data_IF_457533821487
#
_entry.id   IF_457533821487
#
_cell.length_a   1.000
_cell.length_b   1.000
_cell.length_c   1.000
_cell.angle_alpha   90.00
_cell.angle_beta   90.00
_cell.angle_gamma   90.00
#
_symmetry.space_group_name_H-M   'P 1'
#
loop_
_entity.id
_entity.type
_entity.pdbx_description
1 polymer ?
#
# COMPACT_ATOMS: atom_id res chain seq x y z
N UNK A 1 3.18 15.36 -8.75
CA UNK A 1 3.85 14.10 -8.62
C UNK A 1 2.67 13.16 -8.56
N UNK A 2 1.13 13.20 -8.12
CA UNK A 2 0.03 12.17 -8.59
C UNK A 2 0.02 11.93 -9.86
N UNK A 3 0.04 13.54 -11.27
CA UNK A 3 0.31 12.91 -12.66
C UNK A 3 1.08 12.16 -13.17
N UNK A 4 1.91 13.04 -12.70
CA UNK A 4 3.89 12.71 -13.64
C UNK A 4 4.66 12.10 -13.13
N UNK A 5 4.17 11.54 -11.48
CA UNK A 5 5.71 10.80 -11.10
C UNK A 5 6.05 11.40 -10.38
N UNK A 6 7.18 10.65 -10.15
CA UNK A 6 8.58 10.86 -9.37
C UNK A 6 9.80 12.13 -9.91
N UNK A 7 9.30 12.35 -11.47
CA UNK A 7 9.97 12.84 -12.13
C UNK A 7 9.94 14.64 -12.26
N UNK A 8 8.76 15.25 -11.66
CA UNK A 8 8.71 16.49 -11.40
C UNK A 8 9.48 17.24 -10.57
N UNK A 9 9.85 18.32 -11.54
CA UNK A 9 10.82 18.96 -10.52
C UNK A 9 10.24 20.14 -9.90
N UNK A 10 11.03 20.16 -9.10
CA UNK A 10 10.40 21.59 -7.66
C UNK A 10 9.68 22.81 -8.52
N UNK A 11 10.19 23.16 -9.55
CA UNK A 11 9.50 24.31 -10.43
C UNK A 11 7.47 23.78 -10.44
N UNK A 12 7.65 22.77 -11.25
CA UNK A 12 6.26 22.06 -11.22
C UNK A 12 5.24 21.93 -10.35
N UNK A 13 5.67 21.51 -9.22
CA UNK A 13 5.97 21.52 -7.91
C UNK A 13 4.79 22.74 -7.43
N UNK A 14 6.00 23.70 -6.97
CA UNK A 14 5.51 25.21 -7.02
C UNK A 14 4.57 25.99 -7.95
N UNK A 15 4.38 25.73 -8.91
CA UNK A 15 3.39 26.06 -10.30
C UNK A 15 1.84 25.34 -9.65
N UNK A 16 2.23 24.41 -9.68
CA UNK A 16 0.72 23.61 -9.39
C UNK A 16 0.07 23.78 -7.46
N UNK A 17 1.15 24.12 -6.80
CA UNK A 17 0.76 23.95 -5.30
C UNK A 17 -0.01 25.98 -5.17
N UNK A 18 0.37 26.45 -6.44
CA UNK A 18 0.31 28.35 -6.45
C UNK A 18 1.27 28.67 -5.12
N UNK A 19 2.25 28.21 -5.02
CA UNK A 19 3.24 28.79 -4.37
C UNK A 19 5.12 29.04 -4.69
N UNK A 20 5.54 30.21 -3.96
CA UNK A 20 7.06 30.23 -4.84
C UNK A 20 8.14 29.16 -4.19
N UNK A 21 9.12 29.40 -5.40
CA UNK A 21 10.15 28.10 -5.32
C UNK A 21 10.79 28.26 -3.56
N UNK A 22 10.67 29.18 -3.21
CA UNK A 22 11.42 29.19 -2.02
C UNK A 22 11.06 29.00 -0.50
N UNK A 23 9.74 28.96 -0.71
CA UNK A 23 8.42 27.96 0.45
C UNK A 23 8.54 26.44 -0.01
N UNK A 24 8.65 26.10 -0.76
CA UNK A 24 8.94 24.66 -1.45
C UNK A 24 10.35 24.26 -1.33
N UNK A 25 11.23 24.88 -1.30
CA UNK A 25 12.79 24.33 -1.32
C UNK A 25 12.87 24.75 0.27
N UNK A 26 12.32 25.40 1.24
CA UNK A 26 12.45 25.67 2.65
C UNK A 26 11.45 24.19 3.60
N UNK A 27 10.50 23.77 2.83
CA UNK A 27 10.08 22.84 3.19
C UNK A 27 10.21 21.54 3.12
N UNK A 28 10.92 21.38 2.02
CA UNK A 28 12.06 20.56 0.88
C UNK A 28 13.35 20.57 0.83
N UNK A 29 13.80 20.96 1.35
CA UNK A 29 15.59 21.30 0.79
C UNK A 29 16.35 20.06 -0.16
N UNK A 30 15.99 18.60 0.09
CA UNK A 30 16.00 17.91 -0.55
C UNK A 30 15.12 16.81 -1.10
N UNK A 31 15.10 16.53 -2.55
CA UNK A 31 13.81 15.54 -3.01
C UNK A 31 13.22 14.60 -2.01
N UNK A 32 14.07 13.49 -1.43
CA UNK A 32 14.04 12.61 -0.07
C UNK A 32 13.15 13.22 0.51
N UNK A 33 13.07 14.55 1.20
CA UNK A 33 11.87 15.05 2.27
C UNK A 33 10.70 15.30 1.67
N UNK A 34 10.56 15.17 0.32
CA UNK A 34 9.16 15.26 -0.58
C UNK A 34 8.78 14.00 -0.79
N UNK A 35 9.56 13.00 -1.16
CA UNK A 35 9.23 11.57 -0.63
C UNK A 35 8.59 10.87 0.45
N UNK A 36 9.11 11.49 1.33
CA UNK A 36 9.20 11.02 2.60
C UNK A 36 8.16 11.72 3.31
N UNK A 37 7.61 13.01 2.94
CA UNK A 37 6.30 13.72 3.24
C UNK A 37 5.37 12.95 2.81
N UNK A 38 5.17 12.43 1.46
CA UNK A 38 4.23 11.89 0.78
C UNK A 38 3.90 10.49 1.03
N UNK A 39 4.72 9.84 1.45
CA UNK A 39 4.70 8.36 1.82
C UNK A 39 4.02 8.55 3.44
N UNK A 40 4.45 9.30 4.03
CA UNK A 40 3.95 9.50 5.59
C UNK A 40 2.33 10.05 5.48
N UNK A 41 1.89 11.12 4.33
CA UNK A 41 0.66 10.97 4.00
C UNK A 41 -0.07 9.51 3.85
N UNK A 42 0.67 9.23 2.78
CA UNK A 42 0.25 7.61 2.58
C UNK A 42 -0.35 6.64 3.56
N UNK A 43 0.71 6.47 4.89
CA UNK A 43 0.58 5.78 5.73
C UNK A 43 -0.90 6.49 6.29
N UNK A 44 -0.60 7.16 7.01
CA UNK A 44 -1.73 8.06 7.43
C UNK A 44 -3.64 7.54 6.96
N UNK A 45 -3.39 7.79 5.66
CA UNK A 45 -4.34 7.29 4.98
C UNK A 45 -4.54 5.82 4.88
N UNK A 46 -4.03 4.91 4.78
CA UNK A 46 -3.97 3.75 4.76
C UNK A 46 -4.28 2.80 6.32
N UNK A 47 -3.70 3.52 7.26
CA UNK A 47 -4.33 3.74 8.92
C UNK A 47 -5.80 4.22 8.73
N UNK A 48 -6.20 5.12 8.16
CA UNK A 48 -7.20 5.54 8.41
C UNK A 48 -8.70 4.70 7.43
N UNK A 49 -8.21 3.74 6.42
CA UNK A 49 -8.77 2.98 5.79
C UNK A 49 -9.22 1.54 6.92
N UNK A 50 -7.82 1.06 7.33
CA UNK A 50 -8.01 0.38 7.71
C UNK A 50 -9.03 -0.19 9.20
N UNK A 51 -8.77 0.99 9.80
CA UNK A 51 -9.80 1.60 10.58
C UNK A 51 -11.70 1.70 10.36
N UNK A 52 -11.30 2.13 9.04
CA UNK A 52 -13.00 2.31 8.41
C UNK A 52 -13.24 0.90 8.01
N UNK A 53 -12.62 0.27 7.75
CA UNK A 53 -12.72 -1.61 6.95
C UNK A 53 -13.19 -2.46 8.85
N UNK A 54 -12.20 -2.08 10.01
CA UNK A 54 -12.68 -2.54 11.18
C UNK A 54 -14.32 -1.88 11.57
N UNK A 55 -14.99 -1.32 10.94
CA UNK A 55 -15.99 -0.88 11.51
C UNK A 55 -17.40 -1.66 11.23
N UNK A 56 -16.91 -2.24 9.87
CA UNK A 56 -17.83 -3.42 8.94
C UNK A 56 -18.40 -4.52 10.37
N UNK A 57 -19.38 -5.26 10.15
CA UNK A 57 -20.15 -5.72 10.64
C UNK A 57 -19.89 -7.30 9.99
N UNK A 58 -19.75 -7.34 8.36
CA UNK A 58 -19.00 -8.54 8.27
C UNK A 58 -17.53 -8.31 8.13
N UNK A 59 -16.97 -9.13 8.39
CA UNK A 59 -15.54 -8.94 8.67
C UNK A 59 -14.36 -8.91 7.58
N UNK A 60 -15.26 -10.27 6.75
CA UNK A 60 -14.57 -10.50 4.97
C UNK A 60 -14.92 -8.91 4.22
N UNK A 61 -16.49 -8.68 4.47
CA UNK A 61 -16.46 -7.14 3.47
C UNK A 61 -15.50 -6.02 3.62
N UNK A 62 -15.68 -6.12 5.07
CA UNK A 62 -14.75 -5.35 5.78
C UNK A 62 -12.84 -5.46 5.05
N UNK A 63 -12.76 -6.62 5.02
CA UNK A 63 -10.99 -6.77 4.28
C UNK A 63 -11.47 -6.57 2.49
N UNK A 64 -12.02 -7.46 2.13
CA UNK A 64 -12.43 -6.80 0.44
C UNK A 64 -12.72 -5.20 0.10
N UNK A 65 -13.39 -4.76 1.19
CA UNK A 65 -13.42 -3.14 1.05
C UNK A 65 -11.93 -2.44 1.64
N UNK A 66 -11.16 -2.86 2.57
CA UNK A 66 -9.78 -2.34 2.73
C UNK A 66 -8.86 -2.38 1.80
N UNK A 67 -9.08 -3.66 1.14
CA UNK A 67 -7.74 -3.79 -0.20
C UNK A 67 -8.64 -3.05 -1.50
N UNK A 68 -9.53 -3.22 -1.43
CA UNK A 68 -10.33 -1.89 -2.77
C UNK A 68 -9.52 -0.47 -2.66
N UNK A 69 -10.35 0.28 -1.88
CA UNK A 69 -9.64 1.49 -1.49
C UNK A 69 -8.62 1.52 -1.42
N UNK A 70 -7.82 0.72 -0.61
CA UNK A 70 -5.98 0.89 -0.47
C UNK A 70 -5.94 1.31 -1.74
N UNK A 71 -5.99 0.18 -3.23
CA UNK A 71 -6.01 0.47 -4.16
C UNK A 71 -6.25 1.54 -5.07
N UNK A 72 -6.96 2.05 -4.92
CA UNK A 72 -7.65 3.42 -5.21
C UNK A 72 -7.36 4.78 -4.91
N UNK A 73 -6.50 4.61 -3.40
CA UNK A 73 -5.53 5.66 -3.22
C UNK A 73 -4.32 5.58 -3.87
N UNK A 74 -4.00 4.38 -3.79
CA UNK A 74 -2.39 4.28 -4.92
C UNK A 74 -2.76 4.57 -6.42
N UNK A 75 -3.89 4.30 -7.07
CA UNK A 75 -4.40 4.39 -8.45
C UNK A 75 -4.19 6.16 -9.14
N UNK A 76 -4.71 6.55 -8.47
CA UNK A 76 -4.43 8.31 -8.86
C UNK A 76 -3.11 8.85 -8.27
N UNK A 77 -2.29 7.72 -7.66
CA UNK A 77 -1.04 8.66 -7.48
C UNK A 77 -0.04 7.85 -8.13
N UNK A 78 0.63 8.29 -9.47
CA UNK A 78 1.67 7.64 -10.18
C UNK A 78 3.28 7.75 -9.23
N UNK A 79 3.07 8.59 -8.25
CA UNK A 79 4.38 8.69 -7.67
C UNK A 79 4.33 7.84 -6.36
N UNK A 80 3.28 7.74 -6.46
CA UNK A 80 3.01 6.54 -4.81
C UNK A 80 3.28 5.16 -5.25
N UNK A 81 2.55 5.10 -6.65
CA UNK A 81 2.64 3.68 -6.92
C UNK A 81 4.33 3.49 -7.38
N UNK A 82 5.19 4.56 -7.96
CA UNK A 82 6.86 4.27 -8.36
C UNK A 82 7.29 3.88 -6.93
N UNK A 83 6.89 4.69 -5.95
CA UNK A 83 7.24 4.45 -4.59
C UNK A 83 7.36 3.01 -3.71
N UNK A 84 5.91 2.40 -4.22
CA UNK A 84 5.62 1.22 -3.49
C UNK A 84 6.41 -0.06 -4.21
N UNK A 85 6.87 0.16 -5.17
CA UNK A 85 7.22 -0.86 -5.77
C UNK A 85 8.62 -0.76 -6.27
N UNK A 86 9.06 0.47 -6.42
CA UNK A 86 10.92 0.65 -6.94
C UNK A 86 11.62 0.29 -5.62
N UNK A 87 11.07 0.20 -4.31
CA UNK A 87 12.36 0.14 -3.69
C UNK A 87 13.20 1.36 -2.62
N UNK A 88 12.48 2.65 -3.29
CA UNK A 88 13.31 3.64 -3.10
C UNK A 88 12.40 4.52 -1.45
N UNK A 89 11.93 3.19 -0.65
CA UNK A 89 11.78 3.98 0.76
C UNK A 89 12.64 4.13 1.38
N UNK A 90 13.09 4.80 2.56
CA UNK A 90 14.05 4.99 3.34
C UNK A 90 13.26 4.22 5.15
N UNK A 91 14.34 3.41 5.29
CA UNK A 91 14.33 2.25 5.88
C UNK A 91 13.29 2.91 7.01
N UNK A 92 13.12 3.91 7.73
CA UNK A 92 12.35 4.64 8.92
C UNK A 92 11.25 4.72 8.26
N UNK A 93 10.46 5.10 7.11
CA UNK A 93 9.65 5.26 6.30
C UNK A 93 8.79 3.37 6.60
N UNK A 94 9.57 2.74 5.75
CA UNK A 94 8.78 1.09 5.73
C UNK A 94 8.81 0.84 6.87
N UNK A 95 9.77 1.17 8.17
CA UNK A 95 10.20 0.71 9.77
C UNK A 95 8.63 1.45 10.17
N UNK A 96 8.18 2.75 9.73
CA UNK A 96 6.80 3.08 10.20
C UNK A 96 5.39 2.56 9.74
N UNK A 97 5.62 2.05 8.54
CA UNK A 97 4.47 1.72 7.77
C UNK A 97 3.97 0.20 8.61
N UNK A 98 5.34 -0.28 8.72
CA UNK A 98 5.34 -1.44 9.97
C UNK A 98 4.23 -1.14 11.02
N UNK A 99 5.07 -0.27 11.88
CA UNK A 99 4.32 -0.01 13.43
C UNK A 99 3.00 0.25 13.03
N UNK A 100 2.59 1.07 12.07
CA UNK A 100 1.35 1.84 12.43
C UNK A 100 0.25 1.03 11.43
N UNK A 101 0.41 0.00 10.27
CA UNK A 101 -0.39 -0.10 9.14
C UNK A 101 -0.61 -1.63 9.67
N UNK A 102 0.19 -2.11 10.19
CA UNK A 102 0.33 -3.67 10.33
C UNK A 102 -0.63 -4.31 11.64
N UNK A 103 -0.28 -3.79 12.53
CA UNK A 103 -1.14 -3.69 13.63
C UNK A 103 -3.07 -3.90 13.14
N UNK A 104 -3.63 -2.53 12.75
CA UNK A 104 -4.74 -2.87 11.74
C UNK A 104 -5.09 -3.57 10.81
N UNK A 105 -4.21 -4.09 10.17
CA UNK A 105 -4.30 -5.20 9.17
C UNK A 105 -4.59 -6.29 9.41
N UNK A 106 -3.80 -6.77 10.71
CA UNK A 106 -3.54 -7.97 11.70
C UNK A 106 -4.71 -8.74 12.08
N UNK A 107 -5.34 -6.80 12.81
CA UNK A 107 -6.54 -7.32 13.17
C UNK A 107 -7.79 -7.62 12.45
N UNK A 108 -7.68 -6.80 11.12
CA UNK A 108 -8.95 -7.33 10.00
C UNK A 108 -9.33 -8.53 10.08
N UNK A 109 -7.63 -9.19 9.61
CA UNK A 109 -7.50 -10.68 9.32
C UNK A 109 -7.55 -11.55 10.11
N UNK A 110 -7.98 -11.19 11.69
CA UNK A 110 -7.73 -12.13 12.90
C UNK A 110 -9.71 -12.26 13.28
N UNK A 111 -9.98 -11.22 12.99
CA UNK A 111 -11.52 -11.19 13.00
C UNK A 111 -12.30 -12.06 12.10
N UNK A 112 -11.75 -11.71 10.86
CA UNK A 112 -12.01 -12.45 9.45
C UNK A 112 -12.35 -14.12 9.91
N UNK A 113 -10.70 -14.47 10.28
CA UNK A 113 -10.53 -15.80 10.63
C UNK A 113 -11.48 -16.42 11.81
N UNK A 114 -11.72 -15.40 12.86
CA UNK A 114 -12.59 -15.55 14.11
C UNK A 114 -13.81 -15.96 13.53
N UNK A 115 -14.27 -15.35 12.74
CA UNK A 115 -15.66 -15.59 11.82
C UNK A 115 -15.98 -16.66 11.06
N UNK A 116 -14.74 -17.39 10.72
CA UNK A 116 -14.69 -18.80 9.56
C UNK A 116 -14.69 -17.76 8.00
N UNK A 117 -14.48 -16.89 7.99
CA UNK A 117 -14.81 -16.34 6.48
C UNK A 117 -13.36 -16.29 6.20
N UNK A 118 -11.87 -16.32 6.41
CA UNK A 118 -10.67 -16.81 6.62
C UNK A 118 -10.23 -18.23 6.70
N UNK A 119 -9.41 -18.72 6.13
CA UNK A 119 -8.41 -20.03 6.81
C UNK A 119 -7.95 -19.60 8.03
N UNK A 120 -7.69 -20.54 8.58
CA UNK A 120 -6.66 -20.02 10.23
C UNK A 120 -5.41 -19.49 10.05
N UNK A 121 -4.92 -20.56 9.01
CA UNK A 121 -3.07 -19.73 8.48
C UNK A 121 -3.11 -18.96 7.70
N UNK A 122 -4.28 -18.08 7.69
CA UNK A 122 -4.34 -16.05 6.81
C UNK A 122 -3.82 -15.60 7.92
N UNK A 123 -2.75 -14.71 7.73
CA UNK A 123 -2.23 -13.82 7.95
C UNK A 123 -2.23 -12.36 7.39
N UNK A 124 -1.94 -11.09 8.38
CA UNK A 124 -1.71 -9.80 7.41
C UNK A 124 -0.48 -10.18 6.10
N UNK A 125 0.43 -10.75 6.29
CA UNK A 125 1.46 -11.23 5.24
C UNK A 125 0.76 -11.71 3.97
N UNK A 126 -0.58 -12.46 3.84
CA UNK A 126 -1.06 -12.71 2.67
C UNK A 126 -1.92 -11.68 1.98
N UNK A 127 -2.03 -10.15 2.89
CA UNK A 127 -2.89 -9.37 2.36
C UNK A 127 -1.43 -8.28 1.39
N UNK A 128 -0.60 -8.59 1.77
CA UNK A 128 0.93 -7.89 1.68
C UNK A 128 1.31 -9.04 0.27
N UNK A 129 1.35 -9.73 0.11
CA UNK A 129 0.95 -10.63 -0.99
C UNK A 129 0.35 -10.52 -2.24
N UNK A 130 -0.98 -10.46 -1.47
CA UNK A 130 -2.18 -10.07 -2.47
C UNK A 130 -1.98 -8.30 -3.33
N UNK A 131 -1.36 -7.30 -2.79
CA UNK A 131 -1.27 -5.77 -2.46
C UNK A 131 -0.20 -5.69 -4.02
N UNK A 132 1.17 -6.75 -3.12
CA UNK A 132 2.25 -6.90 -4.18
C UNK A 132 1.54 -7.39 -5.85
N UNK A 133 0.97 -8.69 -5.70
CA UNK A 133 0.88 -9.05 -6.44
C UNK A 133 -0.44 -8.00 -7.69
N UNK A 134 -1.31 -7.37 -7.24
CA UNK A 134 -2.31 -6.91 -7.40
C UNK A 134 -1.76 -5.52 -8.02
N UNK A 135 -1.11 -5.10 -7.37
CA UNK A 135 0.12 -3.93 -7.42
C UNK A 135 0.91 -3.97 -9.08
N UNK A 136 1.44 -5.30 -9.37
CA UNK A 136 1.96 -5.33 -10.72
C UNK A 136 1.15 -5.32 -11.98
N UNK A 137 -0.05 -5.52 -11.67
CA UNK A 137 -0.91 -5.89 -12.88
C UNK A 137 -1.67 -4.54 -12.60
N UNK A 138 -1.96 -3.55 -12.02
CA UNK A 138 -2.00 -1.94 -11.98
C UNK A 138 -0.70 -1.46 -12.26
N UNK A 139 0.41 -1.48 -12.92
CA UNK A 139 1.16 -1.31 -13.20
C UNK A 139 1.39 -1.79 -14.87
N UNK A 140 1.32 -2.86 -14.28
CA UNK A 140 1.51 -3.72 -16.82
C UNK A 140 0.44 -3.07 -17.47
N UNK A 141 -0.91 -2.74 -16.04
CA UNK A 141 -1.91 -1.81 -17.48
C UNK A 141 -2.54 -0.73 -16.83
N UNK A 142 -1.32 0.24 -16.25
CA UNK A 142 -1.32 1.81 -16.16
C UNK A 142 -1.77 2.85 -17.51
N UNK A 143 -2.96 3.44 -17.29
CA UNK A 143 -3.61 3.86 -18.90
C UNK A 143 -4.05 3.21 -19.67
N UNK A 144 -4.85 2.10 -19.09
CA UNK A 144 -5.67 0.96 -19.78
C UNK A 144 -6.69 0.81 -18.62
N UNK A 145 -7.58 -0.25 -19.41
CA UNK A 145 -8.91 -0.55 -18.67
C UNK A 145 -8.75 -0.57 -17.15
N UNK A 146 -9.35 -0.48 -16.02
CA UNK A 146 -9.19 -0.56 -15.05
C UNK A 146 -9.86 -1.63 -14.23
N UNK A 147 -10.85 -2.27 -15.31
CA UNK A 147 -11.55 -3.43 -15.03
C UNK A 147 -10.25 -4.57 -14.67
N UNK A 148 -8.87 -4.53 -15.14
CA UNK A 148 -7.92 -5.15 -14.97
C UNK A 148 -7.40 -5.72 -13.76
N UNK A 149 -7.45 -4.59 -13.04
CA UNK A 149 -6.70 -5.08 -11.86
C UNK A 149 -7.62 -4.84 -10.45
N UNK A 150 -8.76 -4.46 -10.93
CA UNK A 150 -10.30 -4.95 -10.11
C UNK A 150 -10.32 -6.33 -10.14
N UNK A 151 -10.26 -7.30 -11.77
CA UNK A 151 -10.74 -8.74 -11.55
C UNK A 151 -9.37 -9.87 -11.21
N UNK A 152 -7.69 -8.55 -11.23
CA UNK A 152 -6.63 -9.41 -10.45
C UNK A 152 -7.04 -9.53 -9.14
N UNK A 153 -7.66 -7.87 -8.15
CA UNK A 153 -7.98 -8.20 -6.97
C UNK A 153 -9.08 -9.23 -6.27
N UNK A 154 -10.05 -9.12 -6.92
CA UNK A 154 -11.33 -10.10 -6.86
C UNK A 154 -10.91 -11.38 -6.75
N UNK A 155 -10.05 -12.14 -8.02
CA UNK A 155 -9.21 -12.72 -7.95
C UNK A 155 -8.03 -13.72 -6.83
N UNK A 156 -7.69 -12.83 -6.70
CA UNK A 156 -6.32 -13.42 -5.56
C UNK A 156 -7.33 -13.01 -4.10
N UNK A 157 -8.60 -11.91 -4.14
CA UNK A 157 -9.30 -11.51 -2.83
C UNK A 157 -10.13 -13.82 -2.80
N UNK A 158 -10.25 -14.30 -3.61
CA UNK A 158 -11.20 -15.51 -3.92
C UNK A 158 -9.97 -16.19 -3.35
N UNK A 159 -8.66 -16.23 -4.10
CA UNK A 159 -7.58 -17.34 -3.32
C UNK A 159 -7.83 -16.95 -1.78
N UNK A 160 -7.55 -16.14 -1.36
CA UNK A 160 -6.80 -15.91 -0.21
C UNK A 160 -8.69 -16.61 0.78
N UNK A 161 -9.14 -16.24 0.30
CA UNK A 161 -10.16 -16.90 1.22
C UNK A 161 -10.74 -18.11 1.26
N UNK A 162 -10.04 -19.14 0.42
CA UNK A 162 -10.30 -20.38 -0.10
C UNK A 162 -9.01 -21.27 0.13
N UNK A 163 -6.94 -20.61 0.00
CA UNK A 163 -6.53 -21.04 -0.35
C UNK A 163 -6.17 -21.22 1.15
N UNK A 164 -6.03 -23.20 2.01
CA UNK A 164 -5.34 -23.58 2.91
C UNK A 164 -3.93 -23.53 2.78
N UNK A 165 -3.04 -23.08 3.63
CA UNK A 165 -1.49 -23.22 3.81
C UNK A 165 -1.17 -24.70 4.55
N UNK A 166 -0.49 -25.04 4.53
CA UNK A 166 -0.20 -26.49 5.39
C UNK A 166 0.79 -26.10 6.88
N UNK A 167 1.71 -24.43 6.10
CA UNK A 167 2.52 -23.77 6.82
C UNK A 167 1.74 -22.84 7.40
N UNK A 168 2.27 -22.19 8.31
CA UNK A 168 1.93 -21.13 9.51
C UNK A 168 1.37 -19.60 8.90
N UNK A 169 0.97 -18.89 8.86
CA UNK A 169 0.88 -17.20 8.49
C UNK A 169 2.24 -17.19 8.94
N UNK A 170 2.88 -16.41 7.67
CA UNK A 170 4.26 -15.24 7.97
C UNK A 170 4.05 -14.65 8.75
N UNK A 171 5.53 -14.59 9.91
CA UNK A 171 5.10 -13.26 10.80
C UNK A 171 5.24 -12.37 9.94
N UNK A 172 4.54 -11.59 11.17
CA UNK A 172 4.38 -9.59 10.18
C UNK A 172 6.20 -9.40 9.75
N UNK A 173 7.25 -9.75 10.71
CA UNK A 173 8.26 -9.58 10.38
C UNK A 173 8.93 -9.73 8.37
N UNK A 174 8.18 -10.68 8.06
CA UNK A 174 8.56 -10.81 6.89
C UNK A 174 7.67 -9.79 5.65
N UNK A 175 6.72 -8.85 6.19
CA UNK A 175 6.53 -7.71 5.63
C UNK A 175 7.67 -6.45 5.18
N UNK A 176 8.68 -6.51 5.87
CA UNK A 176 9.72 -5.67 6.02
C UNK A 176 10.54 -5.91 4.66
N UNK A 177 10.94 -7.95 4.45
CA UNK A 177 11.49 -8.32 3.21
C UNK A 177 10.66 -7.71 1.71
N UNK A 178 9.38 -7.25 2.21
CA UNK A 178 8.05 -7.50 0.77
C UNK A 178 8.22 -6.01 0.37
N UNK A 179 8.36 -4.83 1.71
CA UNK A 179 8.36 -3.61 1.11
C UNK A 179 9.63 -2.68 1.59
N UNK A 180 10.80 -3.76 1.73
CA UNK A 180 12.00 -2.80 1.78
C UNK A 180 12.84 -2.91 0.99
N UNK A 181 13.98 -2.00 1.04
CA UNK A 181 15.05 -1.69 -0.06
C UNK A 181 15.38 -3.22 -0.66
N UNK A 182 15.21 -3.56 -2.20
CA UNK A 182 15.89 -4.91 -2.81
C UNK A 182 17.53 -4.30 -2.42
N UNK A 183 18.21 -4.81 -1.07
CA UNK A 183 19.56 -4.87 -0.88
C UNK A 183 19.64 -5.68 -2.55
N UNK A 184 20.44 -4.28 -3.20
CA UNK A 184 21.27 -4.47 -4.66
C UNK A 184 22.59 -5.02 -4.21
N UNK A 185 22.04 -6.73 -5.00
CA UNK A 185 23.36 -7.61 -4.65
C UNK A 185 24.91 -7.23 -5.04
N UNK A 186 26.01 -6.87 -4.19
CA UNK A 186 27.05 -6.28 -4.88
C UNK A 186 27.41 -6.94 -6.14
#
# INVERSE_FOLDING_TARGET
>A
MAREGLGVTYEQIARAAGTGMGTVYRRFPERSDLVDALFAEHIDAVVGLAREASAYDDAWEGVCWFMVRQFELERDNRALGELLRGGGQSSELVARGRREITPHVTGLVERAVAAGQLPPTTGAGDLVLVHLMVGAVMDATRGSDDRLWRRALHTALAGVRTATHAEPPFPDTAIDRLYGPTEETP
#
